data_IF_764712782005
#
_entry.id   IF_764712782005
#
_cell.length_a   1.000
_cell.length_b   1.000
_cell.length_c   1.000
_cell.angle_alpha   90.00
_cell.angle_beta   90.00
_cell.angle_gamma   90.00
#
_symmetry.space_group_name_H-M   'P 1'
#
loop_
_entity.id
_entity.type
_entity.pdbx_description
1 polymer ?
#
# COMPACT_ATOMS: atom_id res chain seq x y z
N UNK A 1 -0.81 -37.75 -25.41
CA UNK A 1 -1.77 -38.11 -23.93
C UNK A 1 -1.48 -37.05 -23.02
N UNK A 2 -2.23 -36.30 -22.98
CA UNK A 2 -2.10 -34.90 -22.33
C UNK A 2 -2.08 -35.44 -20.71
N UNK A 3 -1.10 -34.98 -19.94
CA UNK A 3 -0.79 -35.17 -18.78
C UNK A 3 -1.93 -33.80 -18.22
N UNK A 4 -3.05 -34.64 -17.50
CA UNK A 4 -4.07 -33.67 -16.35
C UNK A 4 -3.38 -33.60 -15.34
N UNK A 5 -2.48 -32.75 -15.15
CA UNK A 5 -1.92 -32.03 -13.61
C UNK A 5 -2.78 -32.21 -12.33
N UNK A 6 -2.71 -33.30 -11.53
CA UNK A 6 -3.33 -33.30 -10.79
C UNK A 6 -3.50 -32.32 -9.90
N UNK A 7 -4.73 -31.27 -10.21
CA UNK A 7 -5.31 -30.07 -9.51
C UNK A 7 -5.93 -30.82 -8.27
N UNK A 8 -4.71 -30.70 -7.15
CA UNK A 8 -5.83 -30.60 -5.86
C UNK A 8 -5.72 -29.08 -5.48
N UNK A 9 -6.82 -29.38 -4.61
CA UNK A 9 -7.64 -27.79 -4.25
C UNK A 9 -6.27 -27.29 -2.96
N UNK A 10 -5.99 -26.35 -3.16
CA UNK A 10 -5.17 -25.74 -2.35
C UNK A 10 -5.83 -24.69 -1.35
N UNK A 11 -5.51 -24.46 -0.25
CA UNK A 11 -6.26 -23.41 0.57
C UNK A 11 -5.73 -22.12 -0.05
N UNK A 12 -6.12 -21.34 0.28
CA UNK A 12 -5.94 -20.04 -0.42
C UNK A 12 -4.46 -19.24 0.51
N UNK A 13 -5.09 -19.36 1.67
CA UNK A 13 -3.28 -18.89 2.35
C UNK A 13 -2.42 -19.95 1.98
N UNK A 14 -2.38 -21.11 1.87
CA UNK A 14 -1.05 -21.76 1.16
C UNK A 14 -1.17 -21.57 0.02
N UNK A 15 -1.85 -21.36 -1.22
CA UNK A 15 -1.86 -20.91 -2.75
C UNK A 15 -1.19 -19.38 -3.09
N UNK A 16 -1.29 -18.55 -1.61
CA UNK A 16 -0.60 -17.28 -1.54
C UNK A 16 0.93 -17.59 -1.04
N UNK A 17 0.95 -18.26 -0.63
CA UNK A 17 2.42 -19.11 0.34
C UNK A 17 3.01 -19.59 -1.19
N UNK A 18 2.43 -20.46 -1.51
CA UNK A 18 3.20 -21.35 -2.73
C UNK A 18 3.49 -20.05 -3.92
N UNK A 19 2.39 -19.18 -4.42
CA UNK A 19 2.96 -18.24 -4.91
C UNK A 19 3.55 -17.07 -4.84
N UNK A 20 4.25 -16.97 -3.77
CA UNK A 20 5.28 -16.52 -2.62
C UNK A 20 6.39 -17.14 -2.85
N UNK A 21 6.49 -18.73 -2.75
CA UNK A 21 7.69 -19.02 -2.66
C UNK A 21 8.18 -19.29 -4.37
N UNK A 22 7.12 -19.68 -5.18
CA UNK A 22 7.40 -20.19 -6.63
C UNK A 22 7.92 -18.43 -7.23
N UNK A 23 7.09 -17.22 -7.01
CA UNK A 23 7.77 -16.12 -7.86
C UNK A 23 8.45 -15.01 -6.77
N UNK A 24 9.37 -16.09 -5.81
CA UNK A 24 10.06 -15.45 -4.64
C UNK A 24 9.48 -14.39 -3.94
N UNK A 25 8.38 -13.32 -4.25
CA UNK A 25 8.44 -11.74 -4.16
C UNK A 25 6.72 -11.12 -4.26
N UNK A 26 5.95 -12.14 -4.24
CA UNK A 26 4.79 -11.96 -3.56
C UNK A 26 4.90 -12.05 -2.69
N UNK A 27 5.79 -12.06 -1.96
CA UNK A 27 6.59 -12.18 -0.08
C UNK A 27 6.06 -10.67 0.25
N UNK A 28 5.05 -10.91 1.79
CA UNK A 28 4.87 -10.04 2.56
C UNK A 28 6.23 -9.36 3.14
N UNK A 29 6.37 -8.15 3.62
CA UNK A 29 6.84 -8.36 4.37
C UNK A 29 6.58 -8.34 6.31
N UNK A 30 7.15 -9.31 6.91
CA UNK A 30 6.30 -8.80 8.47
C UNK A 30 7.00 -8.27 9.48
N UNK A 31 6.78 -7.28 9.59
CA UNK A 31 7.26 -6.46 10.65
C UNK A 31 7.34 -6.77 12.38
N UNK A 32 8.17 -6.81 13.23
CA UNK A 32 8.11 -6.88 14.25
C UNK A 32 7.68 -6.07 15.10
N UNK A 33 6.92 -6.07 15.58
CA UNK A 33 5.97 -5.01 16.59
C UNK A 33 6.63 -4.82 17.78
N UNK A 34 7.22 -5.76 18.19
CA UNK A 34 7.47 -5.37 20.21
C UNK A 34 6.52 -6.82 20.69
N UNK A 35 6.90 -7.69 21.86
CA UNK A 35 5.82 -8.23 22.73
C UNK A 35 5.26 -9.39 21.68
N UNK A 36 6.24 -9.79 20.56
CA UNK A 36 5.37 -11.03 19.97
C UNK A 36 4.56 -10.63 19.13
N UNK A 37 3.99 -9.15 18.84
CA UNK A 37 3.21 -8.69 18.14
C UNK A 37 3.91 -8.82 16.59
N UNK A 38 3.25 -9.18 15.16
CA UNK A 38 3.89 -8.78 14.11
C UNK A 38 2.87 -8.58 13.05
N UNK A 39 2.99 -7.53 12.12
CA UNK A 39 2.33 -7.23 11.26
C UNK A 39 2.55 -7.41 9.60
N UNK A 40 1.74 -8.05 8.68
CA UNK A 40 2.37 -8.33 7.34
C UNK A 40 2.06 -7.53 6.45
N UNK A 41 2.75 -7.20 5.74
CA UNK A 41 2.66 -5.95 4.73
C UNK A 41 2.52 -6.40 3.40
N UNK A 42 1.07 -7.00 2.87
CA UNK A 42 1.48 -7.50 1.86
C UNK A 42 1.60 -7.06 0.38
N UNK A 43 2.07 -7.58 -0.71
CA UNK A 43 1.78 -7.11 -2.10
C UNK A 43 0.51 -6.20 -2.19
N UNK A 44 0.48 -5.32 -2.93
CA UNK A 44 -0.78 -4.50 -2.78
C UNK A 44 -1.83 -5.86 -3.92
N UNK A 45 -1.46 -6.76 -4.78
CA UNK A 45 -2.01 -7.91 -5.57
C UNK A 45 -2.60 -8.70 -4.49
N UNK A 46 -1.88 -8.69 -2.84
CA UNK A 46 -2.43 -9.89 -2.16
C UNK A 46 -3.13 -9.38 -0.82
N UNK A 47 -3.85 -7.77 -1.48
CA UNK A 47 -4.67 -7.20 -0.36
C UNK A 47 -5.66 -8.01 0.16
N UNK A 48 -6.07 -8.55 1.77
CA UNK A 48 -6.74 -8.86 1.88
C UNK A 48 -8.39 -7.96 2.02
N UNK A 49 -9.66 -8.27 1.26
CA UNK A 49 -9.93 -7.58 0.98
C UNK A 49 -10.29 -6.04 2.06
N UNK A 50 -10.59 -5.95 3.21
CA UNK A 50 -10.64 -4.57 3.65
C UNK A 50 -9.80 -3.70 4.20
N UNK A 51 -8.31 -4.22 3.56
CA UNK A 51 -7.23 -3.55 3.92
C UNK A 51 -7.09 -2.88 2.20
N UNK A 52 -7.58 -3.90 1.16
CA UNK A 52 -7.92 -3.07 -0.31
C UNK A 52 -8.90 -1.95 -0.13
N UNK A 53 -10.22 -2.14 0.67
CA UNK A 53 -11.12 -1.27 0.82
C UNK A 53 -10.44 0.32 1.24
N UNK A 54 -9.78 0.17 2.63
CA UNK A 54 -8.88 1.69 3.25
C UNK A 54 -7.92 1.94 2.18
N UNK A 55 -7.29 1.29 1.84
CA UNK A 55 -6.07 1.67 0.64
C UNK A 55 -6.58 2.08 -0.54
N UNK A 56 -8.14 2.13 -1.62
CA UNK A 56 -8.95 2.78 -2.18
C UNK A 56 -9.25 4.09 -1.88
N UNK A 57 -9.46 3.56 -0.75
CA UNK A 57 -10.31 5.09 0.01
C UNK A 57 -9.16 6.01 0.53
N UNK A 58 -8.05 5.62 0.60
CA UNK A 58 -6.60 6.67 0.38
C UNK A 58 -6.26 6.98 -1.14
N UNK A 59 -6.37 6.27 -2.08
CA UNK A 59 -6.28 6.43 -3.33
C UNK A 59 -7.22 7.84 -3.82
N UNK A 60 -8.25 7.58 -3.48
CA UNK A 60 -9.89 8.45 -3.20
C UNK A 60 -9.36 9.79 -3.04
N UNK A 61 -9.67 9.87 -1.68
CA UNK A 61 -8.68 10.94 -0.93
C UNK A 61 -7.67 11.62 -1.36
N UNK A 62 -6.30 11.35 -1.76
CA UNK A 62 -5.46 11.58 -2.28
C UNK A 62 -5.92 12.73 -3.79
N UNK A 63 -7.11 11.86 -4.63
CA UNK A 63 -7.15 12.06 -5.85
C UNK A 63 -8.31 13.60 -5.74
N UNK A 64 -9.33 13.51 -5.08
CA UNK A 64 -10.33 14.15 -5.42
C UNK A 64 -10.00 15.02 -3.73
N UNK A 65 -9.97 14.73 -2.94
CA UNK A 65 -10.57 15.90 -1.27
C UNK A 65 -9.72 16.65 -0.55
N UNK A 66 -8.18 16.88 -1.54
CA UNK A 66 -6.97 17.81 -1.02
C UNK A 66 -7.36 19.00 -1.59
N UNK A 67 -6.50 19.88 -0.67
CA UNK A 67 -7.10 21.64 -1.20
C UNK A 67 -6.63 21.71 -2.74
N UNK A 68 -7.12 22.51 -3.75
CA UNK A 68 -6.48 22.80 -4.73
C UNK A 68 -6.50 23.94 -5.14
N UNK A 69 -5.98 24.83 -6.18
CA UNK A 69 -6.30 26.03 -6.49
C UNK A 69 -6.34 25.84 -8.24
N UNK A 70 -6.61 27.07 -8.99
CA UNK A 70 -7.12 27.50 -9.95
C UNK A 70 -5.50 27.27 -10.54
N UNK A 71 -5.45 26.78 -11.89
CA UNK A 71 -4.19 27.03 -12.79
C UNK A 71 -4.82 27.05 -14.05
N UNK A 72 -4.11 28.10 -14.84
CA UNK A 72 -4.28 28.18 -16.34
C UNK A 72 -3.16 27.09 -16.78
N UNK A 73 -3.62 26.51 -17.37
CA UNK A 73 -2.70 25.27 -18.54
C UNK A 73 -2.21 26.28 -19.59
N UNK A 74 -0.89 25.93 -19.69
CA UNK A 74 -0.35 26.84 -20.75
C UNK A 74 -0.42 26.57 -22.24
N UNK A 75 -0.49 25.31 -22.29
CA UNK A 75 -1.02 24.78 -23.77
C UNK A 75 -1.96 24.98 -24.20
N UNK A 76 -3.26 24.92 -23.14
CA UNK A 76 -4.49 24.77 -23.64
C UNK A 76 -5.21 26.09 -22.90
N UNK A 77 -5.01 27.04 -22.33
CA UNK A 77 -5.25 28.14 -21.87
C UNK A 77 -6.45 27.99 -21.03
N UNK A 78 -7.32 26.59 -20.73
CA UNK A 78 -8.28 26.56 -19.65
C UNK A 78 -7.50 26.73 -18.36
N UNK A 79 -8.59 26.83 -17.53
CA UNK A 79 -8.08 26.64 -15.83
C UNK A 79 -8.56 25.68 -15.36
N UNK A 80 -7.54 24.71 -14.63
CA UNK A 80 -7.64 23.47 -14.29
C UNK A 80 -7.67 23.82 -12.66
N UNK A 81 -8.32 23.13 -11.53
CA UNK A 81 -7.82 22.92 -10.69
C UNK A 81 -6.76 22.11 -10.24
N UNK A 82 -5.52 22.43 -9.83
CA UNK A 82 -4.41 21.29 -9.12
C UNK A 82 -4.46 21.66 -7.79
N UNK A 83 -3.75 20.38 -7.37
CA UNK A 83 -3.93 20.08 -6.17
C UNK A 83 -2.27 21.39 -5.61
N UNK A 84 -2.41 21.56 -4.45
CA UNK A 84 -1.33 22.72 -3.72
C UNK A 84 -0.51 21.75 -3.37
N UNK A 85 0.83 22.09 -3.45
CA UNK A 85 2.18 21.64 -3.09
C UNK A 85 2.71 22.36 -1.95
N UNK A 86 3.37 22.13 -0.92
CA UNK A 86 3.03 20.68 -0.29
C UNK A 86 1.43 20.27 0.23
N UNK A 87 0.97 19.14 0.30
CA UNK A 87 -0.21 18.50 0.50
C UNK A 87 -0.92 18.94 1.71
N UNK A 88 -1.89 19.58 1.58
CA UNK A 88 -3.42 19.92 2.61
C UNK A 88 -4.03 19.19 2.20
N UNK A 89 -4.93 19.39 3.45
CA UNK A 89 -6.48 18.90 3.56
C UNK A 89 -7.08 19.92 4.69
N UNK A 90 -7.87 20.87 4.41
CA UNK A 90 -8.60 21.81 5.33
C UNK A 90 -7.65 22.94 5.23
N UNK A 91 -6.57 23.28 4.61
CA UNK A 91 -5.65 24.20 4.87
C UNK A 91 -4.63 23.52 5.77
N UNK A 92 -4.68 22.38 6.36
CA UNK A 92 -3.91 21.88 7.21
C UNK A 92 -3.19 21.26 6.03
N UNK A 93 -1.75 20.77 6.71
CA UNK A 93 -0.82 19.80 6.01
C UNK A 93 -1.04 18.83 6.53
N UNK A 94 -0.69 18.03 5.76
CA UNK A 94 -0.75 16.26 5.73
C UNK A 94 0.54 15.46 5.32
N UNK A 95 0.76 14.50 5.56
CA UNK A 95 2.07 13.49 5.35
C UNK A 95 1.09 12.24 4.85
N UNK A 96 1.55 11.75 3.50
CA UNK A 96 0.89 11.08 2.61
C UNK A 96 1.25 10.07 2.73
N UNK A 97 2.57 9.14 3.55
CA UNK A 97 3.32 8.55 3.91
C UNK A 97 2.56 7.44 5.64
N UNK A 98 2.45 8.94 6.35
CA UNK A 98 1.67 8.26 7.62
C UNK A 98 0.51 8.41 7.05
N UNK A 99 -0.34 8.98 6.33
CA UNK A 99 -1.88 8.16 5.76
C UNK A 99 -1.93 7.07 5.46
N UNK A 100 -1.43 6.69 4.15
CA UNK A 100 -0.93 5.34 3.92
C UNK A 100 -0.82 4.41 5.05
N UNK A 101 -0.22 4.91 5.88
CA UNK A 101 0.17 3.61 6.70
C UNK A 101 -1.06 3.51 7.88
N UNK A 102 -1.42 4.58 8.29
CA UNK A 102 -3.32 4.86 8.53
C UNK A 102 -3.91 4.26 7.96
N UNK A 103 -4.34 3.72 6.64
CA UNK A 103 -4.79 2.91 5.93
C UNK A 103 -4.83 1.50 5.89
N UNK A 104 -3.59 1.27 6.10
CA UNK A 104 -3.15 0.07 6.05
C UNK A 104 -3.07 -0.74 6.87
N UNK A 105 -2.39 0.41 8.03
CA UNK A 105 -2.58 -0.59 9.39
C UNK A 105 -3.78 -0.07 10.12
N UNK A 106 -5.05 0.43 9.79
CA UNK A 106 -6.46 1.01 10.66
C UNK A 106 -6.92 -0.31 10.55
N UNK A 107 -7.66 -0.29 11.21
CA UNK A 107 -9.43 -0.52 11.61
C UNK A 107 -10.50 -0.05 10.53
N UNK A 108 -11.52 -0.30 10.41
CA UNK A 108 -12.64 0.05 9.29
C UNK A 108 -13.36 1.36 9.86
N UNK A 109 -12.55 2.24 10.55
CA UNK A 109 -13.17 3.57 10.53
C UNK A 109 -11.65 4.71 10.98
N UNK A 110 -10.57 4.39 10.97
CA UNK A 110 -9.69 5.00 11.16
C UNK A 110 -8.91 6.19 10.56
N UNK A 111 -9.38 6.16 9.08
CA UNK A 111 -9.24 7.29 8.53
C UNK A 111 -9.10 8.57 8.31
N UNK A 112 -10.52 8.97 8.31
CA UNK A 112 -11.09 10.53 8.54
C UNK A 112 -10.92 11.28 9.82
N UNK A 113 -11.10 9.66 10.51
CA UNK A 113 -11.11 10.28 12.67
C UNK A 113 -9.42 10.72 12.58
N UNK A 114 -8.86 9.82 11.99
CA UNK A 114 -7.18 10.48 12.20
C UNK A 114 -6.78 11.56 11.78
N UNK A 115 -7.78 11.90 10.49
CA UNK A 115 -7.62 13.85 9.80
C UNK A 115 -8.16 14.55 11.30
N UNK A 116 -8.79 13.98 11.85
CA UNK A 116 -9.66 15.14 12.92
C UNK A 116 -9.00 15.07 14.53
N UNK A 117 -8.45 14.04 15.05
CA UNK A 117 -8.38 13.60 15.79
C UNK A 117 -6.18 13.89 16.16
N UNK A 118 -5.91 13.15 15.32
CA UNK A 118 -4.76 12.34 15.02
C UNK A 118 -4.20 11.05 16.47
N UNK A 119 -5.52 10.54 16.70
CA UNK A 119 -5.58 9.24 17.12
C UNK A 119 -4.69 8.25 16.02
N UNK A 120 -3.77 7.67 16.61
CA UNK A 120 -3.13 6.38 15.92
C UNK A 120 -3.83 5.28 15.63
N UNK A 121 -4.20 4.25 14.92
CA UNK A 121 -4.63 2.99 15.27
C UNK A 121 -3.54 2.49 15.87
N UNK A 122 -3.82 1.50 16.51
CA UNK A 122 -3.03 0.46 17.04
C UNK A 122 -1.88 0.06 16.34
N UNK A 123 -2.04 -0.92 15.69
CA UNK A 123 -1.69 -1.65 15.00
C UNK A 123 -0.28 -0.68 14.30
N UNK A 124 -0.74 0.79 13.79
CA UNK A 124 0.32 2.07 13.89
C UNK A 124 1.30 2.42 14.69
N UNK A 125 0.42 2.61 15.79
CA UNK A 125 0.98 3.28 16.96
C UNK A 125 2.30 2.02 17.54
N UNK A 126 1.76 1.03 17.68
CA UNK A 126 2.73 -0.30 17.88
C UNK A 126 4.16 -0.19 16.27
N UNK A 127 3.73 -0.30 15.44
CA UNK A 127 4.74 0.03 14.32
C UNK A 127 5.68 1.47 14.37
N UNK A 128 5.40 2.44 15.12
CA UNK A 128 5.93 3.74 15.17
C UNK A 128 6.86 3.15 16.47
N UNK A 129 6.37 2.74 17.20
CA UNK A 129 6.98 1.95 18.73
C UNK A 129 8.21 1.04 18.65
N UNK A 130 8.02 0.43 17.76
CA UNK A 130 9.04 -0.65 17.57
C UNK A 130 10.00 -0.16 16.15
N UNK A 131 10.28 1.52 16.02
CA UNK A 131 10.96 2.25 14.98
C UNK A 131 10.79 1.42 13.73
N UNK A 132 9.67 1.70 12.88
CA UNK A 132 9.26 2.03 11.88
C UNK A 132 8.99 3.20 11.82
N UNK A 133 8.92 3.58 10.27
CA UNK A 133 8.81 5.13 10.01
C UNK A 133 7.74 4.68 8.67
N UNK A 134 7.21 5.82 8.01
CA UNK A 134 5.74 5.63 7.49
C UNK A 134 6.70 5.27 5.73
N UNK A 135 7.65 6.29 5.21
CA UNK A 135 7.93 5.55 4.07
C UNK A 135 8.70 4.48 3.97
N UNK A 136 8.95 3.33 4.99
CA UNK A 136 8.91 2.16 4.61
C UNK A 136 7.91 0.96 3.89
N UNK A 137 7.34 1.79 4.25
CA UNK A 137 6.00 1.17 3.51
C UNK A 137 6.03 1.16 1.58
N UNK A 138 6.31 2.49 1.44
CA UNK A 138 6.37 2.89 0.08
C UNK A 138 7.59 2.10 -0.66
N UNK A 139 9.13 2.32 -0.04
CA UNK A 139 10.32 1.70 -0.11
C UNK A 139 10.12 0.22 -0.25
N UNK A 140 9.75 -0.90 0.86
CA UNK A 140 9.09 -2.00 1.00
C UNK A 140 8.48 -2.63 -0.63
N UNK A 141 7.13 -1.92 -1.44
CA UNK A 141 6.45 -2.13 -2.31
C UNK A 141 7.38 -2.10 -3.77
N UNK A 142 8.18 -0.93 -3.38
CA UNK A 142 9.15 -0.57 -5.01
C UNK A 142 10.00 -1.73 -5.14
N UNK A 143 10.56 -1.87 -3.74
CA UNK A 143 11.75 -3.13 -3.48
C UNK A 143 11.06 -4.82 -4.20
N UNK A 144 9.52 -4.73 -3.55
CA UNK A 144 9.19 -6.17 -4.33
C UNK A 144 8.70 -5.86 -5.43
N UNK A 145 8.99 -4.68 -6.45
CA UNK A 145 8.31 -4.66 -7.74
C UNK A 145 9.37 -4.69 -8.42
N UNK A 146 10.15 -4.48 -8.05
CA UNK A 146 12.20 -4.15 -8.94
C UNK A 146 12.16 -5.37 -8.98
N UNK A 147 12.36 -6.55 -8.10
CA UNK A 147 12.60 -8.02 -7.69
C UNK A 147 11.72 -9.03 -9.13
N UNK A 148 10.13 -8.03 -8.96
CA UNK A 148 9.60 -9.17 -9.99
C UNK A 148 10.31 -8.33 -11.23
N UNK A 149 10.06 -7.35 -11.94
CA UNK A 149 10.55 -6.56 -12.97
C UNK A 149 12.56 -7.76 -13.29
N UNK A 150 13.22 -7.53 -12.47
CA UNK A 150 14.29 -8.30 -12.73
C UNK A 150 14.40 -9.69 -12.66
N UNK A 151 13.12 -10.49 -12.30
CA UNK A 151 13.12 -12.04 -12.97
C UNK A 151 12.31 -12.12 -14.10
N UNK A 152 11.32 -11.34 -14.11
CA UNK A 152 10.83 -11.36 -15.92
C UNK A 152 11.85 -11.23 -16.93
N UNK A 153 12.76 -10.00 -16.66
CA UNK A 153 13.85 -10.10 -17.44
C UNK A 153 15.04 -10.87 -17.68
N UNK A 154 14.85 -11.45 -16.88
CA UNK A 154 15.56 -13.16 -16.58
C UNK A 154 15.03 -14.13 -17.74
N UNK A 155 13.94 -14.55 -17.25
CA UNK A 155 12.90 -15.25 -17.88
C UNK A 155 13.14 -15.00 -19.19
N UNK A 156 12.92 -13.63 -19.50
CA UNK A 156 12.34 -13.16 -20.80
C UNK A 156 13.90 -13.56 -21.76
N UNK A 157 15.39 -13.63 -21.41
CA UNK A 157 16.99 -13.95 -21.78
C UNK A 157 16.81 -15.53 -21.80
N UNK A 158 15.66 -16.27 -21.47
CA UNK A 158 16.35 -17.78 -21.26
C UNK A 158 15.34 -18.48 -22.01
N UNK A 159 14.92 -17.85 -23.14
CA UNK A 159 13.80 -17.95 -24.39
C UNK A 159 14.83 -18.04 -25.90
#
# INVERSE_FOLDING_TARGET
MSEEHDRHPVKPEQAADQATEYLGFMASITYDLGDGDTWKLPNPALFPPDMKDRYFEHLRFMSEDLDTKPRKNPITGEEEQIQIYPLRYNGKLINDEELLCVALMGSDTDYLQYLEDRTKPEVYAKFLAAGGVPGQINTAWQMMQRQLQERLQRDSKSS
#
